data_IF_271744800518
#
_entry.id   IF_271744800518
#
_cell.length_a   1.000
_cell.length_b   1.000
_cell.length_c   1.000
_cell.angle_alpha   90.00
_cell.angle_beta   90.00
_cell.angle_gamma   90.00
#
_symmetry.space_group_name_H-M   'P 1'
#
loop_
_entity.id
_entity.type
_entity.pdbx_description
1 polymer ?
#
# COMPACT_ATOMS: atom_id res chain seq x y z
N UNK A 1 11.18 10.09 -4.95
CA UNK A 1 10.41 9.10 -5.43
C UNK A 1 11.06 7.64 -4.04
N UNK A 2 10.29 7.17 -3.23
CA UNK A 2 10.75 5.94 -2.58
C UNK A 2 9.98 4.65 -3.09
N UNK A 3 10.70 4.13 -4.00
CA UNK A 3 10.89 2.41 -4.59
C UNK A 3 10.71 1.43 -3.50
N UNK A 4 9.32 0.80 -3.53
CA UNK A 4 9.41 -0.14 -2.80
C UNK A 4 9.34 -1.60 -2.99
N UNK A 5 10.09 -2.46 -2.53
CA UNK A 5 9.68 -3.97 -3.15
C UNK A 5 9.44 -5.24 -1.86
N UNK A 6 8.17 -5.41 -2.41
CA UNK A 6 7.62 -6.38 -1.22
C UNK A 6 7.81 -7.70 -1.59
N UNK A 7 8.19 -8.52 -0.90
CA UNK A 7 8.02 -10.08 -1.23
C UNK A 7 6.44 -10.38 -0.71
N UNK A 8 5.90 -10.90 -1.93
CA UNK A 8 4.80 -11.63 -1.57
C UNK A 8 4.55 -13.25 -1.46
N UNK A 9 3.95 -13.85 -0.61
CA UNK A 9 3.56 -15.52 -0.59
C UNK A 9 2.10 -15.59 -1.18
N UNK A 10 1.81 -16.67 -1.91
CA UNK A 10 0.54 -17.35 -2.16
C UNK A 10 0.36 -18.73 -1.85
N UNK A 11 -0.53 -18.96 -0.84
CA UNK A 11 -0.59 -20.64 -1.14
C UNK A 11 -2.56 -20.20 -1.58
N UNK A 12 -2.82 -21.24 -2.96
CA UNK A 12 -4.29 -21.49 -3.07
C UNK A 12 -4.77 -22.74 -3.41
N UNK A 13 -5.41 -23.20 -2.49
CA UNK A 13 -6.25 -24.52 -2.64
C UNK A 13 -7.53 -24.25 -3.85
N UNK A 14 -7.39 -25.01 -4.84
CA UNK A 14 -8.82 -25.69 -5.33
C UNK A 14 -9.09 -26.91 -5.68
N UNK A 15 -10.36 -26.70 -5.68
CA UNK A 15 -11.59 -28.61 -6.43
C UNK A 15 -11.12 -27.98 -7.54
N UNK A 16 -10.45 -29.23 -8.40
CA UNK A 16 -11.23 -29.43 -9.73
C UNK A 16 -11.26 -30.75 -9.71
N UNK A 17 -12.40 -30.98 -10.62
CA UNK A 17 -13.29 -32.41 -11.36
C UNK A 17 -12.48 -32.83 -12.71
N UNK A 18 -11.95 -33.85 -12.64
CA UNK A 18 -11.21 -34.07 -14.12
C UNK A 18 -12.03 -35.79 -14.36
N UNK A 19 -12.73 -35.91 -14.94
CA UNK A 19 -13.49 -37.67 -15.36
C UNK A 19 -13.94 -37.96 -14.29
N UNK A 20 -14.84 -37.31 -13.30
CA UNK A 20 -15.56 -37.71 -11.90
C UNK A 20 -15.07 -37.61 -10.61
N UNK A 21 -13.63 -37.52 -11.13
CA UNK A 21 -12.56 -37.58 -9.79
C UNK A 21 -12.49 -35.95 -9.32
N UNK A 22 -12.35 -35.97 -7.93
CA UNK A 22 -12.05 -34.91 -7.46
C UNK A 22 -10.85 -34.93 -6.78
N UNK A 23 -9.98 -33.41 -7.64
CA UNK A 23 -8.87 -33.48 -7.30
C UNK A 23 -8.48 -32.07 -6.25
N UNK A 24 -7.93 -32.29 -5.02
CA UNK A 24 -7.65 -30.88 -4.65
C UNK A 24 -6.13 -30.73 -5.05
N UNK A 25 -6.40 -29.82 -5.79
CA UNK A 25 -4.77 -28.54 -6.08
C UNK A 25 -4.42 -27.99 -5.27
N UNK A 26 -3.22 -27.53 -4.25
CA UNK A 26 -2.70 -26.18 -3.92
C UNK A 26 -1.36 -26.05 -4.44
N UNK A 27 -1.69 -24.51 -4.78
CA UNK A 27 -0.71 -23.52 -5.25
C UNK A 27 -0.10 -23.19 -4.20
N UNK A 28 1.82 -22.94 -4.09
CA UNK A 28 2.29 -21.90 -3.34
C UNK A 28 3.21 -21.44 -4.42
N UNK A 29 3.35 -20.25 -4.07
CA UNK A 29 3.95 -19.33 -5.00
C UNK A 29 4.88 -18.03 -4.09
N UNK A 30 5.75 -18.01 -4.62
CA UNK A 30 6.51 -16.65 -3.83
C UNK A 30 6.45 -15.32 -5.47
N UNK A 31 6.62 -14.29 -4.64
CA UNK A 31 6.66 -13.32 -5.93
C UNK A 31 7.24 -12.04 -5.02
N UNK A 32 7.94 -11.48 -6.07
CA UNK A 32 8.41 -9.83 -5.63
C UNK A 32 8.01 -9.27 -6.67
N UNK A 33 7.12 -7.94 -5.43
CA UNK A 33 6.56 -7.03 -5.93
C UNK A 33 7.28 -5.63 -6.08
N UNK A 34 6.92 -5.11 -7.57
CA UNK A 34 7.85 -3.37 -7.38
C UNK A 34 6.63 -2.42 -6.98
N UNK A 35 6.52 -1.24 -6.21
CA UNK A 35 5.46 -0.54 -6.20
C UNK A 35 5.59 0.66 -6.55
N UNK A 36 5.02 0.75 -7.72
CA UNK A 36 5.25 2.89 -8.27
C UNK A 36 4.06 3.48 -7.21
N UNK A 37 4.30 4.49 -6.48
CA UNK A 37 3.34 5.15 -5.62
C UNK A 37 3.21 6.20 -6.61
N UNK A 38 1.56 6.06 -7.06
CA UNK A 38 0.74 7.11 -7.60
C UNK A 38 -0.49 8.20 -6.79
N UNK A 39 -0.02 9.33 -6.76
CA UNK A 39 -1.15 9.94 -5.96
C UNK A 39 -1.16 9.27 -4.16
N UNK A 40 -2.69 9.22 -3.89
CA UNK A 40 -2.71 8.25 -2.87
C UNK A 40 -2.42 6.75 -3.06
N UNK A 41 -2.27 6.26 -4.10
CA UNK A 41 -2.28 4.52 -4.50
C UNK A 41 -1.39 4.46 -5.12
N UNK A 42 -1.04 2.60 -5.61
CA UNK A 42 0.26 2.37 -6.43
C UNK A 42 -0.31 2.00 -7.54
N UNK A 43 1.03 1.77 -8.50
CA UNK A 43 0.61 0.85 -9.72
C UNK A 43 2.10 -0.15 -9.15
N UNK A 44 1.63 -1.49 -9.81
CA UNK A 44 2.53 -2.46 -9.44
C UNK A 44 2.94 -3.20 -10.29
N UNK A 45 4.33 -3.95 -10.08
CA UNK A 45 4.28 -5.31 -11.23
C UNK A 45 4.69 -6.19 -10.70
N UNK A 46 4.01 -7.51 -10.50
CA UNK A 46 4.59 -8.51 -9.90
C UNK A 46 5.36 -9.48 -10.49
N UNK A 47 6.18 -10.27 -10.46
CA UNK A 47 7.00 -11.26 -10.90
C UNK A 47 7.45 -12.58 -9.75
N UNK A 48 6.94 -13.74 -10.14
CA UNK A 48 7.55 -14.62 -9.42
C UNK A 48 7.44 -15.94 -9.51
N UNK A 49 7.17 -17.27 -9.38
CA UNK A 49 7.52 -18.77 -8.99
C UNK A 49 6.81 -19.61 -8.72
N UNK A 50 5.83 -20.48 -8.69
CA UNK A 50 5.23 -21.08 -7.79
C UNK A 50 5.41 -22.78 -7.99
N UNK A 51 4.76 -23.63 -7.57
CA UNK A 51 4.88 -24.89 -7.49
C UNK A 51 2.97 -25.30 -7.07
N UNK A 52 2.92 -26.08 -7.88
CA UNK A 52 1.57 -26.42 -7.91
C UNK A 52 1.63 -28.07 -7.64
N UNK A 53 1.34 -29.04 -6.54
CA UNK A 53 0.68 -30.03 -5.83
C UNK A 53 -0.14 -30.60 -6.04
N UNK A 54 -1.25 -31.32 -7.09
CA UNK A 54 -2.30 -32.11 -6.90
C UNK A 54 -2.09 -33.25 -5.63
N UNK A 55 -3.32 -33.44 -4.54
CA UNK A 55 -3.30 -33.79 -3.32
C UNK A 55 -4.13 -35.02 -4.28
N UNK A 56 -3.80 -36.04 -4.80
CA UNK A 56 -4.52 -37.13 -5.59
C UNK A 56 -4.90 -38.49 -5.00
N UNK A 57 -5.81 -38.78 -5.16
CA UNK A 57 -5.99 -40.32 -4.82
C UNK A 57 -5.39 -41.36 -5.54
N UNK A 58 -5.58 -42.51 -5.08
CA UNK A 58 -4.51 -43.54 -5.10
C UNK A 58 -5.75 -44.17 -6.64
N UNK A 59 -4.56 -43.78 -8.04
CA UNK A 59 -5.19 -44.49 -9.62
C UNK A 59 -4.97 -43.54 -10.76
N UNK A 60 -4.54 -42.40 -10.23
CA UNK A 60 -4.01 -41.18 -11.38
C UNK A 60 -2.45 -41.05 -11.29
N UNK A 61 -1.56 -41.71 -11.13
CA UNK A 61 -0.33 -41.75 -11.01
C UNK A 61 0.56 -40.77 -12.38
N UNK A 62 0.34 -40.74 -13.62
CA UNK A 62 0.43 -40.09 -14.52
C UNK A 62 0.52 -38.41 -14.23
N UNK A 63 -0.28 -38.40 -13.86
CA UNK A 63 -0.90 -36.34 -13.70
C UNK A 63 -0.48 -35.97 -12.31
N UNK A 64 0.55 -37.30 -11.62
CA UNK A 64 0.51 -36.49 -10.01
C UNK A 64 2.24 -35.71 -9.88
N UNK A 65 2.26 -35.27 -10.60
CA UNK A 65 3.87 -34.37 -11.22
C UNK A 65 3.66 -33.46 -10.24
N UNK A 66 4.69 -32.80 -9.44
CA UNK A 66 4.52 -31.03 -9.10
C UNK A 66 5.11 -30.42 -10.29
N UNK A 67 4.29 -29.51 -10.62
CA UNK A 67 4.59 -28.08 -11.65
C UNK A 67 5.05 -26.95 -11.44
N UNK A 68 5.85 -26.51 -11.65
CA UNK A 68 5.94 -25.18 -11.59
C UNK A 68 5.61 -24.33 -12.50
N UNK A 69 5.09 -23.18 -12.20
CA UNK A 69 4.89 -21.83 -12.74
C UNK A 69 4.97 -20.66 -12.83
N UNK A 70 5.51 -19.83 -13.64
CA UNK A 70 5.99 -18.89 -13.55
C UNK A 70 5.16 -17.84 -13.61
N UNK A 71 4.60 -16.69 -12.88
CA UNK A 71 3.57 -15.66 -12.78
C UNK A 71 3.88 -14.12 -12.76
N UNK A 72 3.40 -13.75 -14.13
CA UNK A 72 3.26 -12.49 -14.16
C UNK A 72 2.31 -11.59 -13.99
N UNK A 73 2.54 -10.34 -13.31
CA UNK A 73 0.88 -9.82 -13.06
C UNK A 73 1.53 -8.36 -12.74
N UNK A 74 -0.08 -7.50 -12.70
CA UNK A 74 0.28 -5.80 -13.24
C UNK A 74 -0.44 -5.60 -12.37
N UNK A 75 -0.89 -4.38 -11.49
CA UNK A 75 -2.02 -4.46 -10.65
C UNK A 75 -1.87 -2.64 -10.32
N UNK A 76 -3.17 -2.17 -9.59
CA UNK A 76 -3.57 -0.97 -8.84
C UNK A 76 -3.77 -1.42 -7.73
N UNK A 77 -3.40 -0.11 -6.76
CA UNK A 77 -4.12 -0.49 -5.05
C UNK A 77 -4.26 1.05 -5.24
N UNK A 78 -5.77 0.99 -4.73
CA UNK A 78 -5.74 2.50 -4.30
C UNK A 78 -6.49 2.38 -3.05
N UNK A 79 -6.61 3.28 -1.86
CA UNK A 79 -7.31 3.50 -0.51
C UNK A 79 -8.81 3.83 -0.65
N UNK A 80 -9.32 3.39 0.11
CA UNK A 80 -10.56 4.34 0.04
C UNK A 80 -11.00 4.23 1.18
N UNK A 81 -10.86 3.68 2.02
CA UNK A 81 -10.71 4.35 3.25
C UNK A 81 -8.94 4.46 4.18
N UNK A 82 -9.03 4.30 5.36
CA UNK A 82 -8.23 4.59 6.17
C UNK A 82 -7.47 3.12 6.56
N UNK A 83 -8.44 2.29 6.35
CA UNK A 83 -8.04 0.89 6.64
C UNK A 83 -8.47 -0.33 5.52
N UNK A 84 -9.07 0.74 4.37
CA UNK A 84 -9.25 0.06 3.18
C UNK A 84 -9.16 0.09 2.14
N UNK A 85 -8.07 -1.19 1.21
CA UNK A 85 -8.01 -0.37 -0.21
C UNK A 85 -8.36 -1.55 -1.27
N UNK A 86 -8.74 -0.90 -2.49
CA UNK A 86 -8.89 -1.96 -3.79
C UNK A 86 -8.29 -2.24 -4.15
N UNK A 87 -8.01 -3.48 -4.54
CA UNK A 87 -7.09 -3.78 -5.74
C UNK A 87 -7.36 -4.56 -7.28
N UNK A 88 -7.18 -3.87 -7.96
CA UNK A 88 -7.58 -5.17 -9.73
C UNK A 88 -5.99 -4.91 -9.74
N UNK A 89 -6.06 -6.23 -10.57
CA UNK A 89 -4.62 -7.02 -11.44
C UNK A 89 -5.13 -7.96 -12.20
N UNK A 90 -4.43 -7.68 -13.41
CA UNK A 90 -3.98 -8.59 -14.17
C UNK A 90 -2.44 -9.41 -14.14
N UNK A 91 -3.24 -10.91 -14.54
CA UNK A 91 -1.60 -12.22 -14.30
C UNK A 91 -2.17 -12.49 -15.54
N UNK A 92 -0.76 -12.87 -15.36
CA UNK A 92 -0.18 -13.97 -16.76
C UNK A 92 0.34 -15.29 -15.98
N UNK A 93 0.01 -16.27 -16.37
CA UNK A 93 0.47 -17.26 -15.47
C UNK A 93 1.00 -18.55 -16.64
N UNK A 94 2.55 -19.34 -17.02
CA UNK A 94 2.93 -20.16 -17.55
C UNK A 94 3.71 -21.15 -16.82
N UNK A 95 2.80 -22.19 -16.85
CA UNK A 95 2.88 -23.17 -16.68
C UNK A 95 3.99 -24.29 -17.08
N UNK A 96 4.77 -24.73 -16.76
CA UNK A 96 5.71 -25.93 -17.13
C UNK A 96 5.98 -27.32 -17.24
N UNK A 97 4.34 -27.65 -16.65
CA UNK A 97 3.79 -28.80 -16.73
C UNK A 97 3.46 -29.31 -18.66
N UNK A 98 2.56 -28.26 -19.07
CA UNK A 98 1.50 -28.31 -20.35
C UNK A 98 1.89 -27.30 -21.47
N UNK A 99 2.87 -26.58 -21.04
CA UNK A 99 3.14 -25.73 -22.42
C UNK A 99 1.85 -24.59 -22.55
N UNK A 100 0.77 -24.77 -21.77
CA UNK A 100 -0.47 -23.88 -21.49
C UNK A 100 0.13 -22.43 -20.78
N UNK A 101 -0.60 -20.79 -21.15
CA UNK A 101 -0.26 -19.76 -20.28
C UNK A 101 -1.76 -19.58 -20.51
N UNK A 102 -1.97 -18.98 -18.77
CA UNK A 102 -3.46 -18.94 -18.53
C UNK A 102 -2.90 -17.52 -18.03
N UNK A 103 -4.62 -16.82 -18.30
CA UNK A 103 -4.45 -15.18 -17.82
C UNK A 103 -5.62 -15.52 -17.28
N UNK A 104 -5.50 -14.08 -15.77
CA UNK A 104 -6.34 -13.90 -14.88
C UNK A 104 -6.71 -12.90 -14.26
N UNK A 105 -7.81 -12.45 -13.86
CA UNK A 105 -8.02 -11.06 -13.61
C UNK A 105 -8.80 -11.08 -12.16
N UNK A 106 -8.45 -10.17 -11.64
CA UNK A 106 -8.95 -10.56 -9.92
C UNK A 106 -8.78 -8.81 -9.53
N UNK A 107 -10.23 -8.78 -8.63
CA UNK A 107 -11.25 -7.20 -7.99
C UNK A 107 -10.81 -7.86 -6.77
N UNK A 108 -10.23 -7.27 -6.03
CA UNK A 108 -10.28 -8.07 -4.29
C UNK A 108 -10.54 -6.56 -3.14
N UNK A 109 -10.45 -6.84 -2.19
CA UNK A 109 -10.63 -5.65 -0.89
C UNK A 109 -8.97 -5.87 -0.30
N UNK A 110 -8.47 -5.21 0.31
CA UNK A 110 -7.61 -5.17 1.01
C UNK A 110 -7.92 -4.58 2.53
N UNK A 111 -8.27 -5.21 3.60
CA UNK A 111 -8.37 -4.82 4.79
C UNK A 111 -7.13 -4.58 5.52
N UNK A 112 -6.75 -3.75 5.98
CA UNK A 112 -5.77 -3.48 7.28
C UNK A 112 -5.58 -3.40 8.38
N UNK A 113 -5.64 -4.98 9.06
CA UNK A 113 -5.91 -5.18 9.98
C UNK A 113 -5.42 -4.64 11.51
N UNK A 114 -4.14 -3.58 11.29
CA UNK A 114 -3.07 -3.25 12.06
C UNK A 114 -4.09 -1.68 12.14
N UNK A 115 -4.01 -1.67 13.44
CA UNK A 115 -4.29 -0.17 14.26
C UNK A 115 -2.93 1.19 13.96
N UNK A 116 -1.92 0.89 13.48
CA UNK A 116 -1.18 1.78 12.56
C UNK A 116 -1.50 2.12 11.44
N UNK A 117 -2.60 2.91 10.90
CA UNK A 117 -3.07 4.19 9.93
C UNK A 117 -1.61 3.95 9.25
N UNK A 118 -1.32 4.19 8.23
CA UNK A 118 -0.79 4.92 6.99
C UNK A 118 -0.41 6.19 7.21
N UNK A 119 0.51 6.50 7.99
CA UNK A 119 0.87 7.57 8.33
C UNK A 119 2.20 7.25 6.99
N UNK A 120 2.21 8.00 6.23
CA UNK A 120 3.65 8.10 5.50
C UNK A 120 4.36 9.12 6.45
N UNK A 121 5.23 8.75 7.79
CA UNK A 121 5.83 9.21 8.92
C UNK A 121 7.05 8.24 8.31
N UNK A 122 8.11 9.04 7.25
CA UNK A 122 9.65 8.66 7.23
C UNK A 122 9.39 7.07 8.47
N UNK A 123 10.11 6.52 8.30
CA UNK A 123 10.98 5.13 9.22
C UNK A 123 12.47 5.60 9.20
N UNK A 124 12.44 7.15 9.56
CA UNK A 124 13.83 7.93 9.97
C UNK A 124 13.67 8.42 11.51
N UNK A 125 14.76 8.82 11.85
CA UNK A 125 14.92 9.29 12.74
C UNK A 125 13.52 10.56 13.59
N UNK A 126 13.25 11.35 13.06
CA UNK A 126 12.39 12.15 12.86
C UNK A 126 11.07 11.54 11.22
N UNK A 127 10.33 11.62 12.19
CA UNK A 127 9.10 11.17 11.27
C UNK A 127 7.70 12.10 10.02
N UNK A 128 8.49 13.30 10.79
CA UNK A 128 7.22 14.86 10.04
C UNK A 128 8.28 15.89 9.32
N UNK A 129 9.99 15.24 10.02
CA UNK A 129 10.74 15.95 9.20
C UNK A 129 10.80 17.62 9.58
N UNK A 130 10.23 18.07 11.33
CA UNK A 130 10.45 19.14 11.62
C UNK A 130 11.85 19.27 12.19
N UNK A 131 12.40 18.67 11.97
CA UNK A 131 13.92 18.96 13.20
C UNK A 131 14.07 18.27 13.90
N UNK A 132 13.17 17.55 14.52
CA UNK A 132 13.08 16.92 16.21
C UNK A 132 12.53 15.14 15.74
N UNK A 133 13.81 14.76 16.47
CA UNK A 133 13.34 13.30 16.34
C UNK A 133 12.43 12.59 17.19
N UNK A 134 11.74 11.88 16.44
CA UNK A 134 10.90 10.95 17.32
C UNK A 134 11.41 10.87 18.91
N UNK A 135 11.86 10.07 18.89
CA UNK A 135 11.81 9.75 21.03
C UNK A 135 12.39 11.53 21.63
N UNK A 136 12.03 12.67 20.90
CA UNK A 136 12.31 13.92 21.92
C UNK A 136 10.78 14.87 21.06
N UNK A 137 10.00 14.18 19.84
CA UNK A 137 8.96 15.26 19.44
C UNK A 137 7.82 15.00 20.12
N UNK A 138 6.99 15.61 20.60
CA UNK A 138 5.72 15.33 21.56
C UNK A 138 4.50 15.67 20.66
N UNK A 139 4.73 15.68 19.16
CA UNK A 139 3.40 16.43 18.73
C UNK A 139 4.01 16.02 17.18
N UNK A 140 4.27 14.70 16.78
CA UNK A 140 4.47 14.01 16.05
C UNK A 140 4.17 14.61 13.91
N UNK A 141 3.03 15.10 14.18
CA UNK A 141 2.29 15.80 12.85
C UNK A 141 2.71 17.24 12.61
N UNK A 142 3.74 17.65 12.59
CA UNK A 142 4.34 19.06 12.26
C UNK A 142 4.49 19.45 11.27
N UNK A 143 3.84 20.21 10.94
CA UNK A 143 4.33 21.01 9.48
C UNK A 143 5.13 21.32 9.04
N UNK A 144 6.31 20.70 8.00
CA UNK A 144 7.58 21.18 8.27
C UNK A 144 7.61 22.28 7.77
N UNK A 145 8.29 22.73 8.27
CA UNK A 145 8.83 24.55 8.32
C UNK A 145 8.13 25.24 9.18
N UNK A 146 7.34 24.49 9.42
CA UNK A 146 6.38 25.30 11.57
C UNK A 146 7.57 25.78 12.27
N UNK A 147 7.33 26.90 12.62
CA UNK A 147 8.09 27.32 14.30
C UNK A 147 7.80 26.49 15.23
N UNK A 148 8.70 25.65 15.43
CA UNK A 148 8.89 24.17 16.53
C UNK A 148 9.60 24.49 17.75
N UNK A 149 9.19 24.26 18.70
CA UNK A 149 9.79 24.22 20.13
C UNK A 149 10.48 22.99 20.19
N UNK A 150 12.05 23.05 21.14
CA UNK A 150 12.85 21.99 21.23
C UNK A 150 12.10 20.57 21.41
N UNK A 151 10.65 20.49 21.82
CA UNK A 151 9.95 19.35 21.81
C UNK A 151 8.83 19.40 20.10
N UNK A 152 9.44 19.50 19.28
CA UNK A 152 8.66 19.64 17.84
C UNK A 152 7.39 20.01 18.07
N UNK A 153 6.75 20.83 18.91
CA UNK A 153 5.65 21.22 18.90
C UNK A 153 5.26 22.79 18.33
N UNK A 154 4.44 22.93 17.45
CA UNK A 154 4.31 24.23 16.84
C UNK A 154 3.63 24.91 17.39
N UNK A 155 3.64 26.41 17.68
CA UNK A 155 2.76 27.66 17.84
C UNK A 155 2.21 28.34 16.73
N UNK A 156 0.83 28.85 17.30
CA UNK A 156 0.22 29.51 16.43
C UNK A 156 -0.48 31.08 17.51
N UNK A 157 0.43 31.77 16.69
CA UNK A 157 0.26 33.26 17.90
C UNK A 157 -0.76 33.93 17.54
N UNK A 158 -1.54 34.01 16.33
CA UNK A 158 -2.76 35.02 16.44
C UNK A 158 -3.73 33.99 16.15
N UNK A 159 -3.58 32.87 16.23
CA UNK A 159 -4.78 31.53 16.59
C UNK A 159 -5.92 31.81 15.61
N UNK A 160 -5.67 31.95 13.85
CA UNK A 160 -6.02 31.60 12.79
C UNK A 160 -5.76 30.55 12.11
N UNK A 161 -4.96 29.11 12.61
CA UNK A 161 -4.96 27.67 12.61
C UNK A 161 -4.05 27.62 11.56
N UNK A 162 -3.16 28.68 11.00
CA UNK A 162 -1.56 28.36 10.34
C UNK A 162 -0.49 28.62 11.07
N UNK A 163 0.32 28.02 11.60
CA UNK A 163 1.49 27.94 12.64
C UNK A 163 2.10 28.62 12.08
N UNK A 164 3.17 29.62 12.68
CA UNK A 164 3.98 30.55 13.23
C UNK A 164 5.48 30.06 11.87
N UNK A 165 5.88 30.26 11.17
CA UNK A 165 6.99 29.55 10.41
C UNK A 165 6.24 29.26 8.93
N UNK A 166 5.44 28.97 8.83
CA UNK A 166 4.47 29.30 7.35
C UNK A 166 3.38 29.62 7.32
N UNK A 167 2.86 30.66 8.52
CA UNK A 167 2.19 31.65 8.40
C UNK A 167 2.86 32.77 7.79
N UNK A 168 2.05 33.75 6.27
CA UNK A 168 2.71 34.71 5.90
C UNK A 168 1.77 35.81 6.43
N UNK A 169 1.22 35.39 7.11
CA UNK A 169 0.41 37.26 8.00
C UNK A 169 0.16 37.14 9.57
N UNK A 170 1.37 37.27 10.25
CA UNK A 170 1.34 36.65 11.75
C UNK A 170 0.70 37.51 12.17
N UNK A 171 -0.40 38.08 12.04
CA UNK A 171 -1.43 38.99 12.80
C UNK A 171 -2.85 39.58 12.05
N UNK A 172 -3.11 38.13 11.63
CA UNK A 172 -4.57 37.78 11.11
C UNK A 172 -5.86 38.10 12.22
N UNK A 173 -6.54 39.15 12.41
CA UNK A 173 -7.43 39.00 13.18
C UNK A 173 -8.30 37.81 13.85
N UNK A 174 -8.43 37.35 15.18
CA UNK A 174 -9.49 35.91 15.11
C UNK A 174 -10.77 36.21 14.54
N UNK A 175 -10.91 34.93 14.10
CA UNK A 175 -12.25 34.66 13.41
C UNK A 175 -12.31 35.23 11.97
N UNK A 176 -11.18 35.65 11.52
CA UNK A 176 -11.05 35.58 10.15
C UNK A 176 -10.62 34.77 9.37
N UNK A 177 -11.71 34.21 8.05
CA UNK A 177 -11.20 33.07 7.72
C UNK A 177 -10.02 33.19 6.73
N UNK A 178 -9.06 32.55 6.33
CA UNK A 178 -7.55 32.51 6.20
C UNK A 178 -7.71 31.74 4.88
N UNK A 179 -6.63 31.69 4.31
CA UNK A 179 -6.05 30.79 3.26
C UNK A 179 -5.00 30.02 3.92
N UNK A 180 -4.68 28.98 2.65
CA UNK A 180 -3.43 27.68 3.52
C UNK A 180 -1.90 28.53 3.60
N UNK A 181 -1.77 29.85 3.56
CA UNK A 181 -0.64 30.41 3.69
C UNK A 181 -1.04 31.91 5.30
N UNK A 182 -2.31 31.66 5.73
CA UNK A 182 -2.85 31.96 7.07
C UNK A 182 -3.19 33.73 6.35
N UNK A 183 -3.41 34.01 5.20
CA UNK A 183 -3.63 35.26 4.80
C UNK A 183 -5.87 35.43 4.80
N UNK A 184 -5.97 36.46 4.94
CA UNK A 184 -7.62 36.53 5.34
C UNK A 184 -7.98 36.36 3.49
N UNK A 185 -8.77 35.45 3.54
CA UNK A 185 -9.50 35.58 2.28
C UNK A 185 -10.03 36.80 1.89
N UNK A 186 -9.98 37.61 1.04
CA UNK A 186 -11.29 38.16 -0.16
C UNK A 186 -11.97 37.72 0.01
N UNK A 187 -13.36 37.72 0.78
CA UNK A 187 -14.95 37.32 0.00
C UNK A 187 -15.46 38.13 -1.67
N UNK A 188 -15.18 37.08 -2.35
CA UNK A 188 -16.21 37.87 -3.73
C UNK A 188 -17.48 38.66 -3.02
N UNK A 189 -17.25 40.26 -3.23
CA UNK A 189 -19.04 40.94 -3.24
C UNK A 189 -19.54 39.89 -4.34
#
# INVERSE_FOLDING_TARGET
MHLELEDQMDVTSLRQSVSGTSLRLVHAAGSLVYNIPVGAGSIYLRGGYGKLRPNCAIGVAPYCNAHGAIIVAAGFRSPVARALQLRAEGMIRNRSAYQYTSFGTSVGLTFLTSSGGRSSRGSGPDADGDGVSNRRDRCADTPKGALTDGRGCPSDFDGDGVFNGIDRCPTTPKGTSVDPIGCPVQKPD
#
